data_IF_812612337302
#
_entry.id   IF_812612337302
#
_cell.length_a   1.000
_cell.length_b   1.000
_cell.length_c   1.000
_cell.angle_alpha   90.00
_cell.angle_beta   90.00
_cell.angle_gamma   90.00
#
_symmetry.space_group_name_H-M   'P 1'
#
loop_
_entity.id
_entity.type
_entity.pdbx_description
1 polymer ?
#
# COMPACT_ATOMS: atom_id res chain seq x y z
N UNK A 1 -15.11 35.27 -77.10
CA UNK A 1 -14.22 36.22 -76.25
C UNK A 1 -14.55 35.09 -75.04
N UNK A 2 -13.14 34.51 -74.48
CA UNK A 2 -12.76 34.11 -72.98
C UNK A 2 -13.27 34.80 -72.24
N UNK A 3 -13.92 34.49 -71.11
CA UNK A 3 -14.19 36.04 -69.51
C UNK A 3 -12.82 35.18 -68.89
N UNK A 4 -11.90 36.55 -68.50
CA UNK A 4 -10.32 36.79 -67.50
C UNK A 4 -11.57 35.67 -65.91
N UNK A 5 -10.69 34.95 -65.94
CA UNK A 5 -10.63 33.98 -64.74
C UNK A 5 -11.09 34.71 -63.40
N UNK A 6 -12.16 35.12 -62.16
CA UNK A 6 -12.42 35.74 -61.33
C UNK A 6 -11.41 35.63 -60.12
N UNK A 7 -11.17 36.80 -60.21
CA UNK A 7 -10.00 37.45 -58.85
C UNK A 7 -10.50 36.28 -57.54
N UNK A 8 -9.70 35.08 -56.71
CA UNK A 8 -10.56 34.90 -55.76
C UNK A 8 -10.62 35.58 -55.01
N UNK A 9 -11.46 35.25 -53.90
CA UNK A 9 -12.22 36.24 -52.63
C UNK A 9 -11.33 36.13 -51.37
N UNK A 10 -11.36 37.01 -50.68
CA UNK A 10 -10.61 36.81 -49.17
C UNK A 10 -10.75 35.67 -48.44
N UNK A 11 -12.10 35.22 -48.53
CA UNK A 11 -12.48 33.60 -47.92
C UNK A 11 -11.49 32.69 -48.30
N UNK A 12 -11.68 32.36 -50.29
CA UNK A 12 -11.10 31.21 -50.62
C UNK A 12 -9.72 31.53 -50.41
N UNK A 13 -8.88 32.77 -50.33
CA UNK A 13 -7.36 32.20 -49.89
C UNK A 13 -6.96 32.22 -48.27
N UNK A 14 -7.81 32.65 -47.47
CA UNK A 14 -7.59 32.64 -46.15
C UNK A 14 -7.94 30.12 -46.19
N UNK A 15 -8.71 29.81 -46.71
CA UNK A 15 -9.27 28.25 -46.83
C UNK A 15 -8.12 27.67 -47.46
N UNK A 16 -7.78 28.54 -48.55
CA UNK A 16 -6.23 27.86 -49.29
C UNK A 16 -5.32 27.67 -48.27
N UNK A 17 -4.55 29.23 -47.68
CA UNK A 17 -3.91 28.96 -46.42
C UNK A 17 -3.77 27.58 -45.43
N UNK A 18 -5.17 27.83 -44.90
CA UNK A 18 -5.55 26.96 -43.53
C UNK A 18 -5.04 25.75 -44.33
N UNK A 19 -5.52 25.16 -45.50
CA UNK A 19 -5.64 23.60 -46.24
C UNK A 19 -3.84 23.84 -46.37
N UNK A 20 -3.30 24.56 -47.19
CA UNK A 20 -1.79 24.73 -47.33
C UNK A 20 -1.07 24.56 -45.56
N UNK A 21 -1.48 25.08 -44.58
CA UNK A 21 -0.87 24.68 -43.74
C UNK A 21 -0.93 23.62 -42.54
N UNK A 22 -2.40 22.70 -42.95
CA UNK A 22 -2.74 21.91 -42.37
C UNK A 22 -1.68 20.71 -43.19
N UNK A 23 -1.52 20.38 -44.38
CA UNK A 23 -0.59 19.63 -45.32
C UNK A 23 0.58 20.08 -44.79
N UNK A 24 0.98 20.98 -44.90
CA UNK A 24 2.17 21.09 -43.95
C UNK A 24 2.42 20.86 -42.78
N UNK A 25 1.99 20.84 -41.64
CA UNK A 25 1.66 20.12 -40.45
C UNK A 25 1.78 18.56 -40.66
N UNK A 26 0.86 18.29 -41.42
CA UNK A 26 0.60 16.63 -41.53
C UNK A 26 2.27 15.90 -42.19
N UNK A 27 2.86 16.29 -43.06
CA UNK A 27 4.08 16.48 -43.75
C UNK A 27 5.02 16.18 -42.71
N UNK A 28 5.27 17.53 -42.12
CA UNK A 28 5.72 17.51 -40.66
C UNK A 28 5.68 16.44 -39.22
N UNK A 29 4.64 15.94 -39.49
CA UNK A 29 4.39 14.69 -38.29
C UNK A 29 4.83 14.07 -38.61
N UNK A 30 4.87 13.71 -39.88
CA UNK A 30 4.74 12.29 -41.12
C UNK A 30 6.83 12.02 -41.36
N UNK A 31 7.41 12.94 -41.18
CA UNK A 31 9.08 13.36 -40.72
C UNK A 31 9.16 13.20 -39.64
N UNK A 32 8.83 13.80 -38.72
CA UNK A 32 9.17 13.11 -37.26
C UNK A 32 8.67 12.09 -36.67
N UNK A 33 7.90 11.08 -37.29
CA UNK A 33 7.80 9.88 -37.05
C UNK A 33 8.82 8.99 -37.45
N UNK A 34 8.53 9.00 -39.22
CA UNK A 34 10.11 8.45 -39.60
C UNK A 34 11.65 8.71 -38.53
N UNK A 35 11.73 9.69 -38.45
CA UNK A 35 13.00 10.35 -37.96
C UNK A 35 13.57 9.63 -36.49
N UNK A 36 12.26 9.84 -36.05
CA UNK A 36 11.82 8.89 -34.57
C UNK A 36 12.16 7.49 -34.69
N UNK A 37 11.45 6.82 -35.49
CA UNK A 37 11.83 5.54 -35.93
C UNK A 37 12.83 5.47 -36.13
N UNK A 38 13.52 6.12 -36.90
CA UNK A 38 15.55 5.81 -37.74
C UNK A 38 16.47 5.83 -36.64
N UNK A 39 16.05 7.13 -35.67
CA UNK A 39 16.57 7.14 -34.39
C UNK A 39 16.63 6.07 -32.97
N UNK A 40 15.03 5.45 -32.96
CA UNK A 40 14.86 4.15 -31.99
C UNK A 40 15.57 2.91 -32.82
N UNK A 41 15.57 2.90 -33.97
CA UNK A 41 16.08 1.61 -34.68
C UNK A 41 17.66 1.79 -34.14
N UNK A 42 18.50 2.98 -34.03
CA UNK A 42 19.73 2.68 -34.30
C UNK A 42 20.10 2.55 -33.17
N UNK A 43 19.29 2.88 -32.18
CA UNK A 43 19.22 2.76 -30.65
C UNK A 43 19.25 1.32 -30.26
N UNK A 44 18.46 0.57 -30.91
CA UNK A 44 18.02 -0.77 -30.52
C UNK A 44 19.51 -1.65 -31.10
N UNK A 45 20.10 -1.29 -31.96
CA UNK A 45 20.73 -1.59 -32.17
C UNK A 45 22.49 -1.79 -31.74
N UNK A 46 21.99 -0.88 -30.56
CA UNK A 46 23.36 -0.23 -29.78
C UNK A 46 23.39 -1.07 -28.59
N UNK A 47 24.50 -0.80 -27.49
CA UNK A 47 24.70 -1.60 -26.21
C UNK A 47 23.37 -0.80 -25.29
N UNK A 48 23.34 -1.47 -24.21
CA UNK A 48 22.02 -1.31 -23.08
C UNK A 48 22.32 0.20 -22.39
N UNK A 49 23.35 0.45 -22.35
CA UNK A 49 23.99 1.81 -22.04
C UNK A 49 24.20 2.57 -22.87
N UNK A 50 23.90 2.96 -23.70
CA UNK A 50 23.98 3.54 -25.12
C UNK A 50 22.02 3.53 -24.90
N UNK A 51 21.42 3.27 -24.91
CA UNK A 51 19.73 3.13 -24.65
C UNK A 51 19.34 3.81 -23.47
N UNK A 52 20.11 3.31 -22.25
CA UNK A 52 19.79 4.15 -21.21
C UNK A 52 20.46 5.86 -20.90
N UNK A 53 21.71 5.96 -21.54
CA UNK A 53 22.15 7.41 -21.71
C UNK A 53 21.22 8.46 -22.72
N UNK A 54 20.50 7.73 -24.05
CA UNK A 54 19.54 8.00 -24.94
C UNK A 54 18.49 8.82 -24.06
N UNK A 55 17.71 7.42 -23.25
CA UNK A 55 16.46 7.95 -22.61
C UNK A 55 16.74 9.11 -21.22
N UNK A 56 18.27 8.98 -20.94
CA UNK A 56 17.90 10.14 -20.30
C UNK A 56 18.76 11.95 -20.33
N UNK A 57 18.49 12.07 -21.83
CA UNK A 57 18.73 13.12 -22.75
C UNK A 57 16.90 13.84 -22.83
N UNK A 58 16.76 14.57 -22.45
CA UNK A 58 15.42 15.50 -22.26
C UNK A 58 15.38 16.18 -23.44
N UNK A 59 16.12 16.00 -24.31
CA UNK A 59 16.32 16.80 -25.68
C UNK A 59 15.51 15.77 -26.92
N UNK A 60 15.89 14.71 -26.60
CA UNK A 60 15.36 13.52 -27.31
C UNK A 60 14.31 13.68 -27.82
N UNK A 61 14.21 13.64 -29.04
CA UNK A 61 12.47 13.85 -29.75
C UNK A 61 12.37 12.40 -30.15
N UNK A 62 11.45 11.75 -29.41
CA UNK A 62 11.11 10.33 -29.52
C UNK A 62 9.81 9.93 -29.30
N UNK A 63 9.04 9.72 -30.48
CA UNK A 63 7.38 9.11 -30.48
C UNK A 63 7.47 8.29 -29.21
N UNK A 64 6.28 8.50 -28.61
CA UNK A 64 5.46 8.47 -27.47
C UNK A 64 5.88 6.11 -27.52
N UNK A 65 5.64 6.09 -28.83
CA UNK A 65 5.42 4.41 -29.18
C UNK A 65 7.12 4.19 -29.20
N UNK A 66 7.85 4.64 -29.60
CA UNK A 66 9.42 4.21 -29.80
C UNK A 66 10.31 4.36 -28.49
N UNK A 67 9.62 5.12 -27.65
CA UNK A 67 10.16 5.61 -26.16
C UNK A 67 9.71 4.04 -25.73
N UNK A 68 8.05 3.62 -25.67
CA UNK A 68 8.05 2.57 -25.30
C UNK A 68 8.98 1.51 -25.68
N UNK A 69 9.04 1.28 -26.79
CA UNK A 69 9.81 0.25 -27.65
C UNK A 69 11.58 0.01 -26.88
N UNK A 70 11.73 1.20 -26.95
CA UNK A 70 13.13 1.37 -26.36
C UNK A 70 13.42 1.24 -24.64
N UNK A 71 12.16 1.17 -23.45
CA UNK A 71 12.32 0.74 -22.72
C UNK A 71 11.59 -0.85 -22.37
N UNK A 72 10.83 -1.31 -23.18
CA UNK A 72 10.85 -3.07 -23.14
C UNK A 72 12.16 -3.72 -23.40
N UNK A 73 13.02 -3.05 -24.28
CA UNK A 73 14.37 -3.76 -24.86
C UNK A 73 15.41 -3.74 -23.31
N UNK A 74 14.71 -2.63 -22.91
CA UNK A 74 16.03 -2.62 -21.50
C UNK A 74 15.20 -3.41 -19.98
N UNK A 75 14.11 -4.07 -20.16
CA UNK A 75 13.85 -5.11 -19.44
C UNK A 75 14.53 -6.29 -19.09
N UNK A 76 14.62 -6.29 -17.88
CA UNK A 76 15.66 -6.90 -17.45
C UNK A 76 17.23 -6.63 -17.65
N UNK A 77 17.36 -6.12 -18.34
CA UNK A 77 19.02 -5.16 -18.44
C UNK A 77 19.21 -4.20 -17.30
N UNK A 78 20.02 -4.73 -16.48
CA UNK A 78 20.60 -3.65 -15.32
C UNK A 78 21.15 -2.31 -15.83
N UNK A 79 21.77 -1.29 -15.73
CA UNK A 79 22.09 0.03 -16.25
C UNK A 79 23.08 -0.10 -15.47
N UNK A 80 24.37 -0.49 -15.87
CA UNK A 80 25.88 -0.20 -15.47
C UNK A 80 26.00 1.01 -14.11
N UNK A 81 26.16 0.84 -13.09
CA UNK A 81 26.17 1.88 -12.47
C UNK A 81 27.25 2.29 -12.04
N UNK A 82 26.77 4.09 -12.90
CA UNK A 82 27.95 5.20 -13.32
C UNK A 82 28.75 5.38 -11.61
N UNK A 83 30.01 5.25 -11.68
CA UNK A 83 30.65 4.65 -10.71
C UNK A 83 31.34 6.20 -10.24
N UNK A 84 30.59 7.50 -9.37
CA UNK A 84 30.80 8.74 -9.08
C UNK A 84 31.52 8.24 -8.20
N UNK A 85 32.80 9.16 -8.87
CA UNK A 85 33.95 9.06 -7.88
C UNK A 85 33.91 9.79 -6.50
N UNK A 86 34.15 8.69 -5.70
CA UNK A 86 33.93 9.31 -4.21
C UNK A 86 35.08 10.50 -4.11
N UNK A 87 35.02 11.02 -4.61
CA UNK A 87 36.17 12.81 -4.04
C UNK A 87 35.52 13.67 -3.45
N UNK A 88 35.13 13.72 -2.35
CA UNK A 88 34.76 14.89 -1.39
C UNK A 88 33.34 14.96 -0.95
N UNK A 89 32.53 13.88 -1.66
CA UNK A 89 30.68 14.40 -1.22
C UNK A 89 30.49 13.20 0.02
N UNK A 90 29.80 14.37 0.95
CA UNK A 90 29.65 13.86 1.90
C UNK A 90 28.58 12.45 1.67
N UNK A 91 28.49 11.12 2.55
CA UNK A 91 27.50 9.95 2.46
C UNK A 91 26.10 10.51 2.47
N UNK A 92 26.05 11.86 3.14
CA UNK A 92 24.11 12.37 3.05
C UNK A 92 24.32 12.42 1.60
N UNK A 93 25.04 13.19 1.36
CA UNK A 93 24.63 13.95 -0.49
C UNK A 93 24.43 12.39 -1.59
N UNK A 94 25.05 11.50 -1.45
CA UNK A 94 24.52 10.48 -2.02
C UNK A 94 22.77 9.60 -1.59
N UNK A 95 22.71 9.98 0.13
CA UNK A 95 20.97 9.47 0.52
C UNK A 95 20.47 10.74 -0.03
N UNK A 96 21.14 12.34 0.17
CA UNK A 96 19.82 13.05 -0.61
C UNK A 96 19.95 12.74 -2.21
N UNK A 97 20.64 12.70 -2.80
CA UNK A 97 20.40 12.42 -4.21
C UNK A 97 19.51 10.83 -5.16
N UNK A 98 19.65 10.03 -3.84
CA UNK A 98 18.79 8.93 -4.45
C UNK A 98 17.47 8.71 -3.55
N UNK A 99 17.29 9.83 -2.94
CA UNK A 99 15.73 9.80 -2.16
C UNK A 99 14.93 10.28 -2.97
N UNK A 100 14.58 10.74 -4.24
CA UNK A 100 13.26 10.99 -5.17
C UNK A 100 13.26 9.84 -5.60
N UNK A 101 13.80 8.90 -5.86
CA UNK A 101 14.13 7.35 -6.75
C UNK A 101 13.46 6.23 -5.77
N UNK A 102 13.64 6.43 -4.33
CA UNK A 102 13.22 5.55 -3.17
C UNK A 102 12.00 5.97 -2.44
N UNK A 103 11.45 7.02 -3.08
CA UNK A 103 10.34 7.65 -1.81
C UNK A 103 8.68 6.44 -2.04
N UNK A 104 8.21 6.17 -2.82
CA UNK A 104 7.58 4.74 -3.00
C UNK A 104 8.24 3.40 -2.37
N UNK A 105 9.30 3.21 -2.42
CA UNK A 105 9.65 2.36 -1.76
C UNK A 105 9.92 2.08 0.21
N UNK A 106 10.35 3.46 0.11
CA UNK A 106 10.20 3.72 1.82
C UNK A 106 8.76 3.95 2.28
N UNK A 107 8.24 4.51 1.64
CA UNK A 107 6.78 4.74 1.18
C UNK A 107 5.88 3.01 2.13
N UNK A 108 6.29 2.25 1.04
CA UNK A 108 5.55 0.73 1.55
C UNK A 108 5.86 0.40 2.51
N UNK A 109 7.60 0.74 2.14
CA UNK A 109 8.11 -0.05 3.67
C UNK A 109 7.41 0.12 5.28
N UNK A 110 7.04 1.89 4.63
CA UNK A 110 6.76 2.32 6.41
C UNK A 110 5.47 2.04 6.47
N UNK A 111 4.39 1.91 5.57
CA UNK A 111 3.43 1.52 5.45
C UNK A 111 3.06 0.09 6.32
N UNK A 112 4.12 -0.90 5.67
CA UNK A 112 3.81 -2.33 5.74
C UNK A 112 4.28 -2.10 7.93
N UNK A 113 5.28 -2.01 7.84
CA UNK A 113 5.99 -1.29 9.38
C UNK A 113 4.94 -0.88 9.84
N UNK A 114 4.03 -0.40 9.47
CA UNK A 114 2.97 0.59 10.71
C UNK A 114 1.88 -0.92 10.78
N UNK A 115 1.29 -0.75 9.49
CA UNK A 115 0.30 -2.02 9.48
C UNK A 115 0.87 -3.23 10.53
N UNK A 116 1.88 -3.82 10.37
CA UNK A 116 2.44 -4.58 11.36
C UNK A 116 2.81 -4.49 13.10
N UNK A 117 3.55 -3.42 12.76
CA UNK A 117 2.94 -2.51 14.60
C UNK A 117 1.56 -2.82 15.07
N UNK A 118 0.19 -2.00 14.20
CA UNK A 118 -0.84 -2.23 14.78
C UNK A 118 -1.29 -3.33 15.03
N UNK A 119 -0.91 -4.56 13.89
CA UNK A 119 -1.58 -5.91 14.33
C UNK A 119 -1.06 -6.46 15.28
N UNK A 120 0.50 -6.17 15.98
CA UNK A 120 0.94 -6.65 16.90
C UNK A 120 0.14 -6.35 18.27
N UNK A 121 -0.02 -4.97 18.15
CA UNK A 121 -0.93 -4.05 19.63
C UNK A 121 -2.53 -4.63 20.03
N UNK A 122 -2.96 -4.77 18.42
CA UNK A 122 -4.73 -5.29 18.73
C UNK A 122 -4.10 -7.13 18.84
N UNK A 123 -3.04 -7.32 18.26
CA UNK A 123 -3.04 -8.92 19.01
C UNK A 123 -2.37 -9.50 20.88
N UNK A 124 -1.81 -8.20 20.98
CA UNK A 124 -1.64 -7.86 22.24
C UNK A 124 -2.88 -7.48 23.42
N UNK A 125 -3.19 -6.54 22.16
CA UNK A 125 -4.25 -6.45 23.36
C UNK A 125 -5.94 -7.26 23.53
N UNK A 126 -5.72 -8.38 22.91
CA UNK A 126 -6.72 -9.13 22.63
C UNK A 126 -6.81 -10.67 23.02
N UNK A 127 -5.18 -10.70 23.28
CA UNK A 127 -4.75 -12.23 23.43
C UNK A 127 -4.84 -12.68 24.85
N UNK A 128 -5.49 -12.93 25.61
CA UNK A 128 -6.15 -13.49 26.73
C UNK A 128 -4.90 -14.09 27.37
N UNK A 129 -4.66 -13.71 29.03
CA UNK A 129 -3.05 -14.13 29.58
C UNK A 129 -3.56 -15.57 29.67
N UNK A 130 -4.60 -16.22 30.24
CA UNK A 130 -5.09 -17.47 30.44
C UNK A 130 -7.01 -17.39 30.50
N UNK A 131 -7.16 -19.13 30.36
CA UNK A 131 -8.37 -19.17 30.35
C UNK A 131 -8.39 -19.58 32.20
N UNK A 132 -9.40 -19.09 32.86
CA UNK A 132 -9.93 -19.36 34.10
C UNK A 132 -10.84 -19.61 34.69
N UNK A 133 -11.10 -20.13 35.84
CA UNK A 133 -12.58 -20.50 36.25
C UNK A 133 -12.88 -20.22 37.73
N UNK A 134 -14.29 -19.97 38.19
CA UNK A 134 -14.32 -19.46 39.25
C UNK A 134 -14.27 -20.69 40.10
N UNK A 135 -13.89 -20.47 41.39
CA UNK A 135 -13.21 -21.31 42.74
C UNK A 135 -14.86 -21.44 43.40
N UNK A 136 -15.78 -20.45 43.46
CA UNK A 136 -17.41 -20.77 43.75
C UNK A 136 -17.53 -22.06 43.44
N UNK A 137 -18.85 -22.56 44.46
CA UNK A 137 -19.02 -23.95 43.84
C UNK A 137 -20.36 -23.18 43.03
N UNK A 138 -21.53 -21.91 43.87
CA UNK A 138 -21.87 -21.36 43.32
C UNK A 138 -22.06 -20.02 42.13
N UNK A 139 -22.96 -19.64 41.80
CA UNK A 139 -23.16 -18.56 41.25
C UNK A 139 -22.59 -17.25 41.58
N UNK A 140 -21.24 -16.17 40.89
CA UNK A 140 -20.78 -15.18 41.76
C UNK A 140 -21.72 -13.88 41.05
N UNK A 141 -22.17 -13.29 42.28
CA UNK A 141 -23.38 -11.40 41.48
C UNK A 141 -21.79 -11.05 41.45
N UNK A 142 -21.67 -10.72 39.70
CA UNK A 142 -20.48 -9.89 39.25
C UNK A 142 -21.27 -9.75 37.85
N UNK A 143 -20.76 -8.21 37.72
CA UNK A 143 -21.45 -7.55 36.23
C UNK A 143 -20.19 -7.18 35.57
N UNK A 144 -20.54 -8.04 34.58
CA UNK A 144 -19.68 -7.71 33.07
C UNK A 144 -20.15 -6.49 32.28
N UNK A 145 -19.41 -5.57 32.13
CA UNK A 145 -19.82 -4.32 31.79
C UNK A 145 -19.27 -4.31 30.29
N UNK A 146 -20.42 -3.86 29.50
CA UNK A 146 -19.68 -3.14 27.97
C UNK A 146 -19.15 -1.76 28.08
N UNK A 147 -17.83 -1.40 26.77
CA UNK A 147 -17.11 -0.25 26.91
C UNK A 147 -18.00 0.94 27.19
N UNK A 148 -19.72 0.93 26.75
CA UNK A 148 -20.61 1.82 26.45
C UNK A 148 -20.76 2.13 28.50
N UNK A 149 -20.82 1.14 29.06
CA UNK A 149 -21.22 1.38 30.54
C UNK A 149 -22.38 0.18 30.54
N UNK A 150 -22.78 -0.56 29.51
CA UNK A 150 -24.22 -1.06 30.16
C UNK A 150 -23.71 -2.68 30.29
N UNK A 151 -24.44 -2.89 31.64
CA UNK A 151 -24.16 -4.21 32.14
C UNK A 151 -24.38 -5.28 30.92
N UNK A 152 -23.79 -6.37 30.21
CA UNK A 152 -24.37 -7.29 29.49
C UNK A 152 -24.63 -8.55 30.40
N UNK A 153 -23.84 -8.99 31.20
CA UNK A 153 -24.01 -10.29 32.47
C UNK A 153 -24.19 -9.95 33.70
N UNK A 154 -25.08 -10.12 34.51
CA UNK A 154 -24.90 -10.22 36.15
C UNK A 154 -24.09 -11.25 37.33
N UNK A 155 -23.95 -12.45 36.23
CA UNK A 155 -23.21 -13.10 37.33
C UNK A 155 -21.84 -13.67 36.24
N UNK A 156 -20.77 -14.63 37.14
CA UNK A 156 -20.39 -15.77 36.14
C UNK A 156 -20.48 -16.96 37.24
N UNK A 157 -20.77 -17.56 36.27
CA UNK A 157 -21.50 -18.78 36.21
C UNK A 157 -20.31 -19.98 37.05
N UNK A 158 -20.62 -20.45 37.77
CA UNK A 158 -19.30 -21.46 38.45
C UNK A 158 -19.31 -22.85 37.42
N UNK A 159 -17.71 -22.66 37.13
CA UNK A 159 -17.13 -23.81 36.44
C UNK A 159 -17.46 -23.57 34.78
N UNK A 160 -17.73 -22.39 34.53
CA UNK A 160 -17.93 -21.96 33.51
C UNK A 160 -16.12 -21.51 33.11
N UNK A 161 -15.06 -21.58 31.96
CA UNK A 161 -14.03 -21.11 31.86
C UNK A 161 -14.11 -19.36 31.08
N UNK A 162 -13.66 -18.68 31.39
CA UNK A 162 -13.32 -16.85 31.33
C UNK A 162 -11.77 -16.61 30.78
N UNK A 163 -12.23 -15.85 29.72
CA UNK A 163 -10.71 -14.98 29.35
C UNK A 163 -10.33 -14.13 30.48
N UNK A 164 -9.27 -14.51 31.15
CA UNK A 164 -7.91 -13.48 32.08
C UNK A 164 -7.51 -13.26 30.94
N UNK A 165 -7.61 -11.31 30.96
CA UNK A 165 -7.03 -10.57 30.54
C UNK A 165 -5.70 -9.63 30.78
N UNK A 166 -6.14 -9.46 31.82
CA UNK A 166 -4.68 -8.57 33.02
C UNK A 166 -5.11 -8.89 34.38
N UNK A 167 -4.25 -9.04 35.16
CA UNK A 167 -4.16 -8.85 36.56
C UNK A 167 -3.37 -7.65 36.89
N UNK A 168 -3.95 -6.63 37.87
CA UNK A 168 -3.05 -5.67 38.43
C UNK A 168 -3.73 -5.06 39.91
N UNK A 169 -2.49 -5.33 40.45
CA UNK A 169 -3.48 -4.37 41.79
C UNK A 169 -4.02 -5.04 42.77
N UNK A 170 -4.55 -6.45 42.75
CA UNK A 170 -4.78 -7.35 43.34
C UNK A 170 -6.57 -7.25 42.25
N UNK A 171 -6.94 -7.07 41.09
CA UNK A 171 -7.59 -6.99 40.15
C UNK A 171 -7.26 -8.23 39.55
N UNK A 172 -8.34 -8.88 39.21
CA UNK A 172 -8.64 -9.74 37.97
C UNK A 172 -9.45 -9.39 36.91
N UNK A 173 -9.01 -9.13 35.91
CA UNK A 173 -10.06 -8.84 34.32
C UNK A 173 -10.39 -9.64 33.76
N UNK A 174 -11.49 -10.27 33.97
CA UNK A 174 -12.02 -10.98 33.12
C UNK A 174 -12.88 -10.43 32.20
N UNK A 175 -12.37 -11.39 30.90
CA UNK A 175 -13.26 -10.59 29.43
C UNK A 175 -14.12 -11.70 29.07
N UNK A 176 -15.55 -11.16 28.67
CA UNK A 176 -16.48 -12.19 27.75
C UNK A 176 -16.91 -11.98 26.40
N UNK A 177 -17.19 -12.52 25.38
CA UNK A 177 -17.54 -12.25 24.32
C UNK A 177 -19.07 -11.86 24.28
N UNK A 178 -20.00 -10.78 23.68
CA UNK A 178 -21.18 -10.80 23.72
C UNK A 178 -21.45 -10.93 22.06
N UNK A 179 -22.07 -11.22 21.57
CA UNK A 179 -22.71 -11.79 20.63
C UNK A 179 -23.94 -10.01 19.78
N UNK A 180 -22.68 -8.97 18.55
CA UNK A 180 -23.12 -8.34 18.19
C UNK A 180 -22.90 -7.03 19.29
N UNK A 181 -22.43 -6.84 20.27
CA UNK A 181 -22.34 -5.66 21.13
C UNK A 181 -20.22 -6.00 21.15
N UNK A 182 -19.90 -6.83 20.88
CA UNK A 182 -18.71 -7.15 21.37
C UNK A 182 -18.11 -7.41 22.99
N UNK A 183 -16.90 -7.59 23.26
CA UNK A 183 -16.27 -7.96 24.76
C UNK A 183 -17.01 -7.02 25.76
N UNK A 184 -17.48 -7.71 26.88
CA UNK A 184 -17.82 -7.40 27.95
C UNK A 184 -16.72 -7.73 29.23
N UNK A 185 -16.13 -6.78 30.49
CA UNK A 185 -14.99 -7.02 31.24
C UNK A 185 -16.08 -6.57 32.69
N UNK A 186 -15.84 -7.91 33.48
CA UNK A 186 -15.59 -8.31 34.91
C UNK A 186 -14.61 -7.69 35.64
N UNK A 187 -14.33 -7.20 36.43
CA UNK A 187 -13.49 -6.88 37.57
C UNK A 187 -13.78 -8.06 38.86
N UNK A 188 -13.02 -8.86 39.17
CA UNK A 188 -12.98 -8.99 40.16
C UNK A 188 -11.79 -9.08 41.46
N UNK A 189 -11.82 -9.18 42.71
CA UNK A 189 -10.57 -9.48 43.60
C UNK A 189 -9.64 -10.13 43.42
N UNK A 190 -8.47 -10.12 43.18
CA UNK A 190 -7.53 -11.77 42.91
C UNK A 190 -8.12 -13.22 43.96
N UNK A 191 -7.74 -14.02 43.24
CA UNK A 191 -7.81 -14.90 44.52
C UNK A 191 -9.45 -15.99 44.36
N UNK A 192 -10.35 -15.11 43.58
CA UNK A 192 -11.88 -15.78 43.06
C UNK A 192 -11.74 -16.70 41.53
N UNK A 193 -10.61 -17.10 41.45
CA UNK A 193 -10.71 -17.60 40.36
C UNK A 193 -8.99 -18.11 39.96
N UNK A 194 -9.04 -19.77 39.51
CA UNK A 194 -7.99 -20.73 39.28
C UNK A 194 -7.69 -20.44 37.64
N UNK A 195 -6.62 -21.10 37.16
CA UNK A 195 -6.37 -21.60 36.03
C UNK A 195 -7.00 -23.07 35.60
N UNK A 196 -7.75 -22.57 34.74
CA UNK A 196 -8.33 -24.04 34.00
C UNK A 196 -7.88 -25.15 33.83
N UNK A 197 -8.07 -26.44 34.18
CA UNK A 197 -7.29 -27.66 33.65
C UNK A 197 -6.98 -27.90 31.92
N UNK A 198 -5.41 -28.01 32.33
CA UNK A 198 -5.45 -27.84 30.69
C UNK A 198 -6.44 -28.63 29.35
N UNK A 199 -6.69 -29.21 29.78
CA UNK A 199 -7.60 -30.31 29.00
C UNK A 199 -9.02 -29.28 27.88
N UNK A 200 -8.69 -27.85 28.22
CA UNK A 200 -9.58 -26.67 27.84
C UNK A 200 -9.51 -25.56 26.89
N UNK A 201 -7.78 -25.86 27.19
CA UNK A 201 -7.19 -24.53 26.68
C UNK A 201 -6.90 -25.21 24.89
N UNK A 202 -7.55 -25.64 24.18
CA UNK A 202 -6.90 -25.93 22.56
C UNK A 202 -8.40 -24.75 22.12
N UNK A 203 -7.82 -23.64 21.73
CA UNK A 203 -8.82 -22.95 20.94
C UNK A 203 -9.03 -23.73 19.33
N UNK A 204 -10.03 -24.37 19.11
CA UNK A 204 -10.57 -25.38 17.72
C UNK A 204 -9.80 -24.53 17.39
N UNK A 205 -9.30 -24.51 16.29
CA UNK A 205 -8.32 -24.48 15.11
C UNK A 205 -8.68 -23.78 13.54
N UNK A 206 -10.18 -24.13 14.02
CA UNK A 206 -11.21 -23.57 13.14
C UNK A 206 -11.98 -22.29 13.88
N UNK A 207 -11.39 -21.18 12.90
CA UNK A 207 -12.34 -19.66 13.55
C UNK A 207 -13.20 -19.42 12.97
N UNK A 208 -14.09 -20.11 14.06
CA UNK A 208 -15.81 -19.81 13.68
C UNK A 208 -15.74 -19.96 15.66
N UNK A 209 -16.16 -18.98 16.11
CA UNK A 209 -17.31 -19.09 17.43
C UNK A 209 -18.37 -20.12 17.36
N UNK A 210 -18.04 -20.87 17.76
CA UNK A 210 -19.25 -22.23 18.55
C UNK A 210 -20.21 -20.91 19.54
N UNK A 211 -21.63 -20.59 18.89
CA UNK A 211 -22.34 -20.34 19.86
C UNK A 211 -22.56 -20.97 21.23
N UNK A 212 -21.93 -20.44 22.03
CA UNK A 212 -22.09 -21.01 23.85
C UNK A 212 -21.95 -19.85 24.63
#
# INVERSE_FOLDING_TARGET
>A
MAQPPRTPTSGQRRAEAEAAAAKAAQAAGERHVEDSRKLADRLLAGAPDARFAALSDAGLELTPADRRRLLCSLTGKEHTPRVVPAGTASRWALIRSRLPYRVGALASAGFMFAVLLTGILVARANTPLAMVVSDASQDLSVSFTLKDGQVAFDRLEAGKPYALVRRDGGVDVLRRWVAGAGYAEARLPSGYVHSAPAGLATPLADGRPSAW
#
